data_IF_592413457585
#
_entry.id   IF_592413457585
#
_cell.length_a   1.000
_cell.length_b   1.000
_cell.length_c   1.000
_cell.angle_alpha   90.00
_cell.angle_beta   90.00
_cell.angle_gamma   90.00
#
_symmetry.space_group_name_H-M   'P 1'
#
loop_
_entity.id
_entity.type
_entity.pdbx_description
1 polymer ?
#
# COMPACT_ATOMS: atom_id res chain seq x y z
N UNK A 1 16.54 -36.93 -18.36
CA UNK A 1 16.67 -36.25 -16.96
C UNK A 1 16.30 -37.20 -16.12
N UNK A 2 16.27 -37.86 -15.27
CA UNK A 2 15.62 -38.90 -13.91
C UNK A 2 14.61 -38.24 -13.09
N UNK A 3 13.60 -37.20 -13.41
CA UNK A 3 12.76 -36.66 -12.14
C UNK A 3 12.65 -37.54 -10.80
N UNK A 4 12.51 -38.46 -11.16
CA UNK A 4 12.37 -39.20 -9.63
C UNK A 4 13.20 -39.18 -8.99
N UNK A 5 14.90 -39.27 -9.24
CA UNK A 5 16.01 -39.09 -8.31
C UNK A 5 16.43 -37.27 -7.84
N UNK A 6 15.60 -36.08 -8.54
CA UNK A 6 15.50 -35.19 -8.61
C UNK A 6 14.08 -35.05 -7.07
N UNK A 7 13.22 -35.72 -7.33
CA UNK A 7 11.87 -35.40 -6.55
C UNK A 7 12.43 -36.18 -5.15
N UNK A 8 13.08 -37.21 -5.32
CA UNK A 8 13.66 -38.08 -4.01
C UNK A 8 14.61 -37.54 -3.05
N UNK A 9 15.53 -36.62 -3.69
CA UNK A 9 16.42 -35.49 -3.20
C UNK A 9 15.95 -34.66 -2.42
N UNK A 10 14.52 -34.16 -2.76
CA UNK A 10 13.87 -33.12 -2.40
C UNK A 10 13.11 -33.16 -1.57
N UNK A 11 12.64 -34.68 -1.59
CA UNK A 11 11.71 -35.22 -0.36
C UNK A 11 12.94 -35.25 0.74
N UNK A 12 13.63 -35.76 0.87
CA UNK A 12 14.70 -36.19 1.80
C UNK A 12 14.90 -34.68 2.61
N UNK A 13 15.11 -33.56 2.08
CA UNK A 13 15.63 -31.89 2.40
C UNK A 13 14.39 -31.33 2.88
N UNK A 14 13.25 -31.71 2.16
CA UNK A 14 11.76 -31.54 2.77
C UNK A 14 11.26 -31.91 4.82
N UNK A 15 11.78 -33.45 4.71
CA UNK A 15 11.88 -33.73 6.18
C UNK A 15 12.98 -33.18 6.90
N UNK A 16 13.81 -32.46 6.44
CA UNK A 16 15.05 -32.41 7.85
C UNK A 16 14.24 -30.72 8.21
N UNK A 17 13.60 -30.07 7.86
CA UNK A 17 13.53 -28.89 8.44
C UNK A 17 11.55 -28.92 8.33
N UNK A 18 10.79 -29.22 8.90
CA UNK A 18 9.67 -29.22 8.62
C UNK A 18 8.99 -27.69 9.50
N UNK A 19 7.65 -26.95 8.72
CA UNK A 19 7.60 -25.80 8.47
C UNK A 19 7.07 -25.76 10.26
N UNK A 20 6.49 -26.82 10.89
CA UNK A 20 5.98 -26.73 12.07
C UNK A 20 6.93 -27.00 13.47
N UNK A 21 8.30 -26.81 13.19
CA UNK A 21 9.26 -26.30 14.07
C UNK A 21 9.04 -24.98 14.04
N UNK A 22 9.02 -24.33 13.49
CA UNK A 22 9.28 -22.67 13.39
C UNK A 22 8.21 -22.10 14.35
N UNK A 23 6.52 -22.93 13.78
CA UNK A 23 5.09 -22.51 14.42
C UNK A 23 5.64 -22.64 15.95
N UNK A 24 6.11 -24.15 16.40
CA UNK A 24 6.14 -24.44 17.70
C UNK A 24 7.48 -23.11 18.92
N UNK A 25 8.59 -23.02 17.66
CA UNK A 25 9.28 -21.98 18.63
C UNK A 25 8.74 -20.71 18.72
N UNK A 26 8.13 -20.24 17.58
CA UNK A 26 7.83 -18.84 17.70
C UNK A 26 6.44 -18.73 18.63
N UNK A 27 5.43 -19.88 19.30
CA UNK A 27 4.73 -19.62 20.34
C UNK A 27 5.65 -19.83 21.74
N UNK A 28 6.28 -20.48 21.79
CA UNK A 28 7.49 -20.46 22.84
C UNK A 28 7.82 -18.79 23.27
N UNK A 29 7.98 -18.59 21.98
CA UNK A 29 8.43 -16.95 22.02
C UNK A 29 7.37 -15.96 22.40
N UNK A 30 6.14 -16.43 22.09
CA UNK A 30 4.80 -15.16 22.32
C UNK A 30 4.81 -14.58 20.60
N UNK A 31 5.62 -15.07 19.78
CA UNK A 31 5.74 -14.31 18.83
C UNK A 31 4.99 -14.71 17.51
N UNK A 32 3.44 -15.39 17.65
CA UNK A 32 2.36 -15.76 16.99
C UNK A 32 1.19 -14.53 17.40
N UNK A 33 1.54 -13.91 15.65
CA UNK A 33 -0.11 -13.28 15.18
C UNK A 33 -1.40 -14.08 15.94
N UNK A 34 -2.36 -13.29 16.75
CA UNK A 34 -3.45 -13.48 16.86
C UNK A 34 -4.51 -14.44 16.05
N UNK A 35 -4.30 -14.30 14.67
CA UNK A 35 -4.70 -14.53 13.26
C UNK A 35 -4.09 -16.06 12.71
N UNK A 36 -3.27 -16.44 13.41
CA UNK A 36 -2.56 -17.36 12.80
C UNK A 36 -2.79 -18.72 13.98
N UNK A 37 -3.65 -18.69 14.84
CA UNK A 37 -3.50 -19.72 15.84
C UNK A 37 -4.58 -21.33 14.94
N UNK A 38 -5.44 -20.23 14.48
CA UNK A 38 -6.50 -21.54 13.89
C UNK A 38 -6.56 -21.61 12.87
N UNK A 39 -5.47 -21.00 11.99
CA UNK A 39 -6.03 -20.82 10.28
C UNK A 39 -4.73 -21.45 9.60
N UNK A 40 -5.00 -22.39 9.11
CA UNK A 40 -4.05 -23.34 8.03
C UNK A 40 -3.61 -22.10 6.51
N UNK A 41 -3.03 -21.31 6.58
CA UNK A 41 -2.92 -20.53 5.07
C UNK A 41 -1.82 -20.55 4.64
N UNK A 42 -1.03 -21.11 3.80
CA UNK A 42 0.06 -20.86 3.67
C UNK A 42 0.48 -19.68 3.71
N UNK A 43 2.40 -19.48 4.66
CA UNK A 43 3.17 -18.29 4.73
C UNK A 43 4.04 -18.08 3.65
N UNK A 44 4.37 -16.85 3.82
CA UNK A 44 5.30 -16.96 2.50
C UNK A 44 6.50 -17.14 3.31
N UNK A 45 7.56 -17.93 2.57
CA UNK A 45 8.39 -18.18 2.66
C UNK A 45 9.24 -17.96 1.80
N UNK A 46 10.61 -16.94 2.15
CA UNK A 46 11.55 -16.52 1.06
C UNK A 46 12.44 -17.52 0.36
N UNK A 47 12.50 -17.25 -0.83
CA UNK A 47 13.04 -17.97 -1.68
C UNK A 47 14.71 -17.94 -1.18
N UNK A 48 15.34 -18.48 -0.29
CA UNK A 48 17.07 -18.80 0.17
C UNK A 48 17.45 -19.25 -0.89
N UNK A 49 18.90 -18.64 -1.44
CA UNK A 49 20.06 -18.74 -2.68
C UNK A 49 20.14 -20.37 -2.27
N UNK A 50 20.34 -21.07 -3.46
CA UNK A 50 20.07 -22.64 -3.45
C UNK A 50 18.98 -23.67 -3.06
N UNK A 51 17.58 -22.68 -2.57
CA UNK A 51 16.14 -23.64 -2.71
C UNK A 51 16.11 -24.36 -3.76
N UNK A 52 15.57 -25.88 -4.03
CA UNK A 52 15.09 -26.61 -4.84
C UNK A 52 14.18 -26.25 -5.34
N UNK A 53 13.50 -26.28 -6.89
CA UNK A 53 12.31 -25.34 -6.92
C UNK A 53 10.93 -26.67 -6.21
N UNK A 54 10.28 -25.17 -6.18
CA UNK A 54 9.15 -25.64 -5.49
C UNK A 54 8.45 -26.96 -5.71
N UNK A 55 7.99 -27.51 -5.26
CA UNK A 55 7.07 -29.16 -5.50
C UNK A 55 5.60 -28.85 -6.04
N UNK A 56 5.33 -29.02 -7.10
CA UNK A 56 3.88 -29.27 -7.99
C UNK A 56 2.71 -28.89 -6.68
N UNK A 57 2.49 -29.81 -5.26
CA UNK A 57 2.01 -29.62 -4.58
C UNK A 57 2.11 -28.68 -3.40
N UNK A 58 3.14 -28.02 -3.53
CA UNK A 58 3.44 -26.86 -2.11
C UNK A 58 2.64 -25.81 -2.92
N UNK A 59 2.19 -25.64 -4.34
CA UNK A 59 2.03 -24.36 -4.97
C UNK A 59 0.54 -24.08 -5.20
N UNK A 60 -0.35 -23.38 -5.12
CA UNK A 60 -1.59 -23.76 -4.94
C UNK A 60 -2.43 -23.22 -6.50
N UNK A 61 -3.15 -23.69 -7.04
CA UNK A 61 -3.46 -23.75 -8.53
C UNK A 61 -4.32 -22.07 -8.17
N UNK A 62 -5.07 -21.56 -9.40
CA UNK A 62 -5.26 -20.09 -9.24
C UNK A 62 -6.86 -20.32 -8.65
N UNK A 63 -7.51 -21.04 -9.02
CA UNK A 63 -9.11 -21.46 -8.22
C UNK A 63 -9.21 -21.01 -6.57
N UNK A 64 -7.93 -21.77 -5.97
CA UNK A 64 -7.95 -21.91 -4.48
C UNK A 64 -7.00 -20.61 -4.48
N UNK A 65 -6.06 -19.98 -4.90
CA UNK A 65 -5.49 -18.73 -4.65
C UNK A 65 -6.88 -17.45 -4.81
N UNK A 66 -7.93 -18.17 -5.49
CA UNK A 66 -8.85 -16.39 -5.73
C UNK A 66 -9.57 -17.41 -4.21
N UNK A 67 -9.93 -18.39 -4.14
CA UNK A 67 -10.94 -18.84 -2.77
C UNK A 67 -9.60 -18.44 -1.43
N UNK A 68 -8.96 -18.82 -0.99
CA UNK A 68 -7.99 -18.37 -0.29
C UNK A 68 -8.19 -16.94 -0.12
N UNK A 69 -7.87 -16.15 -1.38
CA UNK A 69 -8.00 -14.81 -1.03
C UNK A 69 -9.05 -14.10 -0.37
N UNK A 70 -10.25 -14.83 -0.53
CA UNK A 70 -11.98 -14.42 -0.32
C UNK A 70 -12.35 -14.39 0.90
N UNK A 71 -11.56 -15.78 1.51
CA UNK A 71 -11.66 -16.04 2.97
C UNK A 71 -10.45 -15.26 3.72
N UNK A 72 -9.30 -14.67 3.23
CA UNK A 72 -8.47 -13.92 3.80
C UNK A 72 -8.79 -12.50 3.95
N UNK A 73 -9.52 -11.54 3.00
CA UNK A 73 -10.42 -10.76 3.60
C UNK A 73 -11.32 -10.13 4.27
N UNK A 74 -12.04 -11.24 4.75
CA UNK A 74 -12.63 -11.60 6.18
C UNK A 74 -11.78 -11.19 7.41
N UNK A 75 -10.43 -10.98 7.75
CA UNK A 75 -9.69 -10.85 8.91
C UNK A 75 -9.24 -9.51 9.04
N UNK A 76 -9.66 -8.17 7.68
CA UNK A 76 -9.28 -7.50 7.84
C UNK A 76 -9.92 -6.15 8.93
N UNK A 77 -9.46 -5.97 9.79
CA UNK A 77 -10.09 -5.06 10.76
C UNK A 77 -9.03 -3.67 11.03
N UNK A 78 -8.22 -3.38 10.28
CA UNK A 78 -7.06 -2.48 9.45
C UNK A 78 -5.99 -2.14 11.33
N UNK A 79 -5.91 -3.38 12.08
CA UNK A 79 -4.39 -3.18 13.03
C UNK A 79 -3.72 -3.69 12.57
N UNK A 80 -2.38 -3.11 12.67
CA UNK A 80 -1.00 -3.62 13.03
C UNK A 80 -1.03 -5.01 12.38
N UNK A 81 -1.86 -5.79 13.35
CA UNK A 81 -1.36 -7.18 13.48
C UNK A 81 -2.40 -7.61 11.98
N UNK A 82 -3.43 -6.99 11.81
CA UNK A 82 -4.28 -8.13 10.63
C UNK A 82 -3.53 -7.17 9.29
N UNK A 83 -3.08 -6.53 9.56
CA UNK A 83 -1.91 -5.71 7.96
C UNK A 83 -0.57 -7.01 7.91
N UNK A 84 0.12 -7.34 8.95
CA UNK A 84 1.38 -7.83 9.42
C UNK A 84 0.82 -9.54 8.53
N UNK A 85 -0.34 -10.06 9.22
CA UNK A 85 -0.87 -11.26 8.99
C UNK A 85 -1.43 -11.12 7.17
N UNK A 86 -2.51 -10.46 6.65
CA UNK A 86 -2.50 -9.99 5.74
C UNK A 86 -1.04 -9.99 4.75
N UNK A 87 -0.46 -9.24 4.76
CA UNK A 87 0.66 -8.96 3.94
C UNK A 87 1.29 -10.34 3.46
N UNK A 88 1.61 -10.84 4.88
CA UNK A 88 2.48 -12.50 4.76
C UNK A 88 1.89 -13.23 3.73
N UNK A 89 0.38 -13.56 4.07
CA UNK A 89 -0.69 -13.98 2.92
C UNK A 89 -1.00 -14.10 1.99
N UNK A 90 -1.29 -12.72 1.19
CA UNK A 90 -1.06 -12.53 0.49
C UNK A 90 0.20 -11.77 -0.58
N UNK A 91 1.46 -11.64 0.09
CA UNK A 91 2.67 -12.54 -0.39
C UNK A 91 2.68 -14.11 -0.90
N UNK A 92 2.23 -14.90 -0.11
CA UNK A 92 2.31 -16.13 -0.30
C UNK A 92 1.76 -16.31 -1.67
N UNK A 93 0.67 -15.38 -1.99
CA UNK A 93 -0.48 -15.99 -3.22
C UNK A 93 0.52 -15.43 -4.29
N UNK A 94 0.85 -14.04 -4.12
CA UNK A 94 1.93 -13.35 -5.13
C UNK A 94 2.96 -14.33 -5.77
N UNK A 95 3.70 -15.00 -4.77
CA UNK A 95 4.98 -16.17 -5.41
C UNK A 95 4.30 -17.25 -5.81
N UNK A 96 3.55 -17.64 -5.23
CA UNK A 96 2.27 -19.07 -6.43
C UNK A 96 1.81 -18.64 -7.80
N UNK A 97 1.77 -17.09 -7.65
CA UNK A 97 0.97 -16.64 -9.08
C UNK A 97 2.29 -16.53 -10.02
N UNK A 98 3.88 -16.00 -9.16
CA UNK A 98 4.89 -15.34 -10.09
C UNK A 98 5.28 -17.54 -10.54
N UNK A 99 5.32 -18.03 -9.61
CA UNK A 99 5.91 -19.74 -9.77
C UNK A 99 5.20 -20.27 -10.72
N UNK A 100 4.00 -20.12 -11.42
CA UNK A 100 3.49 -20.62 -11.75
C UNK A 100 3.40 -20.25 -13.72
N UNK A 101 4.07 -18.54 -13.62
CA UNK A 101 3.78 -17.60 -14.40
C UNK A 101 2.40 -17.35 -14.98
N UNK A 102 1.62 -17.37 -14.14
CA UNK A 102 -0.11 -16.85 -14.37
C UNK A 102 -0.65 -15.48 -14.90
N UNK A 103 -0.47 -15.35 -16.03
CA UNK A 103 -1.40 -14.05 -17.00
C UNK A 103 -2.50 -14.24 -17.29
N UNK A 104 -3.58 -14.78 -16.59
CA UNK A 104 -5.27 -15.10 -16.64
C UNK A 104 -6.17 -14.00 -16.04
N UNK A 105 -6.73 -13.53 -16.29
CA UNK A 105 -7.74 -12.23 -15.71
C UNK A 105 -8.26 -13.03 -14.20
N UNK A 106 -8.35 -14.09 -13.78
CA UNK A 106 -8.32 -14.49 -12.04
C UNK A 106 -7.01 -13.76 -11.39
N UNK A 107 -5.85 -13.91 -12.19
CA UNK A 107 -4.83 -13.44 -11.71
C UNK A 107 -5.05 -11.91 -11.62
N UNK A 108 -5.32 -10.59 -12.30
CA UNK A 108 -5.64 -9.46 -12.45
C UNK A 108 -6.35 -9.35 -11.19
N UNK A 109 -7.98 -9.98 -11.47
CA UNK A 109 -8.98 -9.46 -10.13
C UNK A 109 -8.31 -9.67 -8.92
N UNK A 110 -6.90 -11.09 -8.51
CA UNK A 110 -6.59 -11.08 -7.53
C UNK A 110 -5.21 -10.18 -7.00
N UNK A 111 -4.49 -9.72 -7.82
CA UNK A 111 -3.61 -8.57 -7.48
C UNK A 111 -4.09 -6.92 -7.75
N UNK A 112 -5.40 -7.05 -8.01
CA UNK A 112 -6.29 -6.00 -7.98
C UNK A 112 -7.00 -5.61 -6.53
N UNK A 113 -7.75 -6.92 -6.00
CA UNK A 113 -8.33 -6.86 -5.08
C UNK A 113 -6.86 -6.56 -3.52
N UNK A 114 -5.56 -7.47 -3.67
CA UNK A 114 -4.74 -7.41 -2.63
C UNK A 114 -3.90 -5.85 -2.94
N UNK A 115 -3.81 -4.99 -4.11
CA UNK A 115 -3.20 -3.70 -4.56
C UNK A 115 -4.53 -2.41 -3.18
N UNK A 116 -5.93 -2.86 -3.55
CA UNK A 116 -6.54 -2.20 -2.71
C UNK A 116 -6.69 -2.29 -1.38
N UNK A 117 -6.22 -3.41 -0.70
CA UNK A 117 -6.55 -3.59 0.71
C UNK A 117 -5.14 -3.37 1.12
N UNK A 118 -3.77 -3.21 0.29
CA UNK A 118 -2.57 -2.39 0.74
C UNK A 118 -2.71 -0.80 0.63
N UNK A 119 -3.56 -0.38 -0.45
CA UNK A 119 -3.89 0.85 -0.26
C UNK A 119 -4.46 1.48 0.72
N UNK A 120 -5.28 0.44 0.85
CA UNK A 120 -6.18 1.15 2.45
C UNK A 120 -5.34 0.79 4.05
N UNK A 121 -4.70 0.44 3.89
CA UNK A 121 -3.63 0.04 5.11
C UNK A 121 -2.72 0.84 4.75
N UNK A 122 -1.99 1.44 4.15
CA UNK A 122 -1.40 2.36 3.72
C UNK A 122 -2.03 3.64 4.62
N UNK A 123 -2.97 3.78 4.19
CA UNK A 123 -4.06 4.85 4.95
C UNK A 123 -4.30 5.10 6.13
N UNK A 124 -5.03 3.49 6.68
CA UNK A 124 -5.13 3.19 8.09
C UNK A 124 -4.26 3.42 9.11
N UNK A 125 -3.37 3.18 8.87
CA UNK A 125 -1.54 2.93 9.94
C UNK A 125 -0.73 3.60 8.98
N UNK A 126 -1.27 5.06 8.76
CA UNK A 126 0.06 5.99 8.65
C UNK A 126 0.56 7.05 9.77
N UNK A 127 -0.39 6.61 10.63
CA UNK A 127 0.15 6.99 12.09
C UNK A 127 0.56 6.25 13.76
N UNK A 128 0.43 4.82 12.89
CA UNK A 128 0.91 3.96 13.76
C UNK A 128 2.69 3.65 13.45
N UNK A 129 3.44 3.86 14.61
CA UNK A 129 4.96 4.08 14.65
C UNK A 129 5.49 2.66 14.50
N UNK A 130 4.94 2.25 14.70
CA UNK A 130 5.33 0.09 13.89
C UNK A 130 5.47 0.06 12.88
N UNK A 131 4.47 0.50 11.90
CA UNK A 131 3.81 0.28 10.20
C UNK A 131 5.17 1.34 9.46
N UNK A 132 5.69 0.38 9.27
CA UNK A 132 6.95 0.17 7.97
C UNK A 132 6.21 0.56 6.27
N UNK A 133 5.64 2.39 6.48
CA UNK A 133 5.37 2.45 5.47
C UNK A 133 5.81 2.35 3.78
N UNK A 134 6.87 2.59 4.28
CA UNK A 134 7.80 2.19 2.45
C UNK A 134 8.06 1.20 2.39
N UNK A 135 8.12 0.17 3.16
CA UNK A 135 7.52 -1.36 2.94
C UNK A 135 6.19 -1.44 2.10
N UNK A 136 5.33 -0.95 2.80
CA UNK A 136 4.32 -1.18 1.69
C UNK A 136 4.09 -0.75 0.37
N UNK A 137 4.34 0.62 0.33
CA UNK A 137 4.67 1.31 -0.56
C UNK A 137 5.65 0.44 -1.66
N UNK A 138 6.25 -0.14 -1.18
CA UNK A 138 7.37 -0.94 -2.28
C UNK A 138 6.56 -2.15 -3.05
N UNK A 139 5.62 -2.54 -1.71
CA UNK A 139 4.60 -3.86 -2.03
C UNK A 139 3.69 -3.44 -2.96
N UNK A 140 2.88 -1.99 -2.85
CA UNK A 140 2.10 -1.42 -3.75
C UNK A 140 3.02 -1.21 -5.40
N UNK A 141 3.85 -0.38 -5.37
CA UNK A 141 4.95 -0.40 -6.27
C UNK A 141 5.07 -1.83 -7.29
N UNK A 142 5.75 -2.90 -6.66
CA UNK A 142 5.64 -4.15 -6.82
C UNK A 142 4.37 -4.44 -7.82
N UNK A 143 3.30 -4.49 -7.41
CA UNK A 143 2.16 -5.33 -7.69
C UNK A 143 1.46 -4.28 -9.09
N UNK A 144 1.47 -3.13 -9.03
CA UNK A 144 0.89 -2.16 -10.04
C UNK A 144 1.57 -2.24 -10.86
N UNK A 145 3.10 -2.20 -10.70
CA UNK A 145 4.23 -2.70 -11.85
C UNK A 145 3.75 -4.01 -13.00
N UNK A 146 3.50 -5.05 -12.37
CA UNK A 146 2.97 -6.43 -12.55
C UNK A 146 1.52 -6.61 -13.55
N UNK A 147 0.68 -5.88 -12.67
CA UNK A 147 -0.80 -5.26 -13.09
C UNK A 147 -0.29 -4.03 -14.19
N UNK A 148 0.28 -3.33 -14.43
CA UNK A 148 0.54 -2.60 -15.86
C UNK A 148 1.43 -3.80 -16.99
N UNK A 149 2.18 -4.50 -16.77
CA UNK A 149 2.19 -5.59 -17.92
C UNK A 149 1.39 -6.64 -18.11
N UNK A 150 0.60 -7.19 -16.80
CA UNK A 150 -0.55 -7.87 -17.60
C UNK A 150 -1.61 -7.35 -18.47
N UNK A 151 -2.11 -5.98 -18.37
CA UNK A 151 -2.72 -5.65 -19.10
C UNK A 151 -2.39 -4.86 -20.19
N UNK A 152 -1.04 -4.34 -20.57
CA UNK A 152 0.04 -4.60 -21.97
C UNK A 152 -0.35 -5.93 -22.82
N UNK A 153 0.03 -6.68 -22.26
CA UNK A 153 0.22 -8.14 -22.42
C UNK A 153 -1.40 -8.39 -23.23
N UNK A 154 -2.15 -8.38 -22.58
CA UNK A 154 -3.90 -8.50 -22.58
C UNK A 154 -4.13 -7.58 -23.84
N UNK A 155 -4.15 -6.74 -24.04
CA UNK A 155 -4.32 -5.65 -24.93
C UNK A 155 -3.35 -6.22 -26.80
N UNK A 156 -1.90 -5.98 -25.99
CA UNK A 156 -1.14 -6.92 -27.29
C UNK A 156 -1.40 -8.07 -28.56
N UNK A 157 -2.30 -8.89 -27.04
CA UNK A 157 -2.94 -10.39 -27.92
C UNK A 157 -4.41 -10.06 -28.55
N UNK A 158 -4.57 -8.81 -28.79
CA UNK A 158 -5.69 -8.96 -29.34
C UNK A 158 -6.83 -9.21 -28.58
N UNK A 159 -7.07 -9.63 -27.31
CA UNK A 159 -7.74 -10.25 -26.54
C UNK A 159 -8.93 -9.78 -25.70
N UNK A 160 -8.69 -8.03 -25.96
CA UNK A 160 -10.07 -7.38 -25.68
C UNK A 160 -10.02 -5.97 -26.29
N UNK A 161 -10.61 -5.74 -27.37
CA UNK A 161 -10.86 -4.20 -27.89
C UNK A 161 -11.24 -2.78 -27.11
N UNK A 162 -11.29 -3.20 -25.43
CA UNK A 162 -11.63 -2.48 -24.73
C UNK A 162 -11.25 -2.49 -23.57
N UNK A 163 -10.02 -3.02 -22.99
CA UNK A 163 -9.24 -2.79 -21.73
C UNK A 163 -8.78 -1.73 -21.30
N UNK A 164 -8.61 -0.75 -22.27
CA UNK A 164 -7.92 0.79 -22.33
C UNK A 164 -9.64 1.32 -21.75
N UNK A 165 -10.29 0.86 -21.70
CA UNK A 165 -12.10 1.35 -21.70
C UNK A 165 -11.88 0.80 -20.38
N UNK A 166 -12.00 -0.41 -19.96
CA UNK A 166 -12.27 -0.72 -18.60
C UNK A 166 -12.06 0.31 -17.22
N UNK A 167 -13.41 -0.04 -16.49
CA UNK A 167 -13.11 0.96 -15.47
C UNK A 167 -11.67 0.80 -14.59
N UNK A 168 -11.10 -0.73 -14.34
CA UNK A 168 -10.18 -1.36 -13.12
C UNK A 168 -8.75 -0.53 -13.90
N UNK A 169 -8.96 -1.49 -15.84
CA UNK A 169 -7.46 -0.31 -15.90
C UNK A 169 -7.43 1.20 -15.87
N UNK A 170 -8.39 1.87 -16.39
CA UNK A 170 -7.81 3.46 -15.37
C UNK A 170 -8.02 3.59 -14.09
N UNK A 171 -8.91 2.78 -13.39
CA UNK A 171 -8.31 3.16 -11.96
C UNK A 171 -6.74 2.34 -11.16
N UNK A 172 -6.22 1.09 -11.88
CA UNK A 172 -4.70 0.85 -11.78
C UNK A 172 -3.53 1.54 -12.11
N UNK A 173 -3.78 1.99 -13.77
CA UNK A 173 -3.03 2.64 -14.26
C UNK A 173 -2.93 4.56 -13.75
N UNK A 174 -4.07 4.88 -13.19
CA UNK A 174 -3.97 6.15 -12.17
C UNK A 174 -3.59 5.48 -11.32
N UNK A 175 -3.54 4.60 -10.16
CA UNK A 175 -2.71 4.20 -8.88
C UNK A 175 -1.01 4.01 -9.40
N UNK A 176 -0.54 3.39 -10.57
CA UNK A 176 0.23 3.37 -11.27
C UNK A 176 1.53 4.81 -11.26
N UNK A 177 0.58 5.82 -11.67
CA UNK A 177 0.50 7.05 -11.77
C UNK A 177 0.81 8.16 -10.68
N UNK A 178 0.03 7.86 -10.11
CA UNK A 178 0.00 8.82 -8.58
C UNK A 178 1.35 8.14 -7.91
N UNK A 179 2.14 6.74 -7.29
CA UNK A 179 2.25 6.48 -6.66
C UNK A 179 3.80 6.70 -6.97
N UNK A 180 4.27 6.89 -8.22
CA UNK A 180 5.59 7.33 -9.20
C UNK A 180 5.73 8.54 -9.03
N UNK A 181 5.06 9.84 -8.45
CA UNK A 181 5.16 11.00 -8.77
C UNK A 181 6.46 11.60 -9.07
N UNK A 182 7.76 10.78 -7.80
CA UNK A 182 9.27 11.07 -7.99
C UNK A 182 9.75 10.24 -8.63
N UNK A 183 9.41 9.34 -9.14
CA UNK A 183 9.91 8.28 -10.49
C UNK A 183 10.30 9.64 -11.96
N UNK A 184 11.20 9.93 -11.94
CA UNK A 184 11.74 10.77 -13.16
C UNK A 184 11.55 10.72 -14.21
N UNK A 185 11.81 9.09 -14.44
CA UNK A 185 11.56 8.01 -15.61
C UNK A 185 10.07 7.67 -16.39
N UNK A 186 8.68 8.23 -15.27
CA UNK A 186 7.56 8.18 -16.28
C UNK A 186 7.37 9.64 -16.66
N UNK A 187 7.85 9.39 -18.04
CA UNK A 187 7.47 10.24 -18.73
C UNK A 187 7.47 9.78 -19.99
N UNK A 188 5.91 8.84 -19.96
CA UNK A 188 5.07 8.54 -21.35
C UNK A 188 3.67 7.66 -20.80
N UNK A 189 3.04 8.13 -22.15
CA UNK A 189 2.23 6.99 -22.63
C UNK A 189 0.31 6.98 -21.77
N UNK A 190 0.03 7.38 -21.25
CA UNK A 190 -1.55 6.59 -20.52
C UNK A 190 -2.08 8.41 -20.72
N UNK A 191 -1.79 9.19 -21.71
CA UNK A 191 -2.78 10.51 -22.19
C UNK A 191 -3.81 10.50 -22.36
N UNK A 192 -4.69 9.52 -21.95
CA UNK A 192 -6.09 9.33 -23.28
C UNK A 192 -7.40 9.46 -22.31
N UNK A 193 -7.59 9.42 -21.00
CA UNK A 193 -8.73 9.85 -20.25
C UNK A 193 -8.24 11.23 -19.32
N UNK A 194 -9.95 11.83 -19.39
CA UNK A 194 -10.03 12.67 -18.20
C UNK A 194 -9.89 12.33 -16.59
N UNK A 195 -10.16 10.96 -16.33
CA UNK A 195 -9.05 10.95 -15.07
C UNK A 195 -8.11 10.68 -14.75
N UNK A 196 -7.22 10.94 -15.48
CA UNK A 196 -5.38 11.05 -15.84
C UNK A 196 -5.40 12.22 -15.93
N UNK A 197 -6.30 13.26 -16.70
CA UNK A 197 -5.67 14.58 -16.78
C UNK A 197 -5.71 14.89 -15.28
N UNK A 198 -6.50 14.71 -14.48
CA UNK A 198 -7.30 14.77 -13.30
C UNK A 198 -5.55 14.65 -12.39
N UNK A 199 -4.78 13.50 -12.27
CA UNK A 199 -3.66 13.49 -12.39
C UNK A 199 -2.28 13.78 -12.34
N UNK A 200 -2.61 14.17 -13.56
CA UNK A 200 -1.52 15.12 -14.31
C UNK A 200 -1.30 16.27 -13.63
N UNK A 201 -2.27 17.03 -13.28
CA UNK A 201 -2.49 18.60 -12.84
C UNK A 201 -1.86 17.99 -10.75
N UNK A 202 -2.58 17.24 -10.81
CA UNK A 202 -2.01 16.92 -8.95
C UNK A 202 -0.30 17.11 -9.00
N UNK A 203 0.25 15.83 -10.17
CA UNK A 203 1.41 16.37 -10.68
C UNK A 203 2.42 17.11 -10.43
N UNK A 204 1.49 18.21 -11.46
CA UNK A 204 2.04 19.17 -11.78
C UNK A 204 2.54 20.17 -10.61
N UNK A 205 1.07 20.16 -9.69
CA UNK A 205 1.07 20.72 -8.38
C UNK A 205 1.85 20.35 -7.19
N UNK A 206 2.16 19.25 -7.55
CA UNK A 206 3.39 18.43 -6.56
C UNK A 206 4.69 18.96 -6.98
N UNK A 207 5.02 19.18 -8.34
CA UNK A 207 6.27 19.41 -8.80
C UNK A 207 6.64 20.70 -8.36
N UNK A 208 5.78 21.77 -8.62
CA UNK A 208 5.86 22.92 -8.21
C UNK A 208 6.18 23.37 -7.00
N UNK A 209 5.31 22.69 -6.17
CA UNK A 209 5.21 22.77 -4.51
C UNK A 209 4.20 23.50 -4.46
N UNK A 210 3.04 24.04 -5.49
CA UNK A 210 1.65 24.47 -5.13
C UNK A 210 0.80 23.76 -4.24
N UNK A 211 0.96 24.27 -2.54
CA UNK A 211 0.23 23.44 -1.43
C UNK A 211 -1.06 23.60 -1.90
N UNK A 212 -1.80 24.33 -1.80
CA UNK A 212 -3.01 24.81 -2.27
C UNK A 212 -3.72 24.08 -3.42
N UNK A 213 -3.27 24.17 -4.55
CA UNK A 213 -3.80 23.72 -5.62
C UNK A 213 -3.58 21.66 -5.44
N UNK A 214 -2.57 21.05 -4.63
CA UNK A 214 -2.14 19.98 -4.44
C UNK A 214 -3.83 19.49 -3.31
N UNK A 215 -3.52 20.14 -2.52
CA UNK A 215 -4.70 19.85 -1.50
C UNK A 215 -6.11 19.73 -1.82
N UNK A 216 -6.49 20.85 -2.51
CA UNK A 216 -7.38 21.17 -3.27
C UNK A 216 -8.37 19.83 -4.30
N UNK A 217 -7.12 19.42 -5.16
CA UNK A 217 -7.30 18.71 -6.61
C UNK A 217 -7.18 16.93 -5.23
N UNK A 218 -6.49 16.95 -4.78
CA UNK A 218 -6.20 15.43 -3.92
C UNK A 218 -7.50 15.03 -3.52
N UNK A 219 -8.48 16.23 -2.67
CA UNK A 219 -10.07 16.04 -2.52
C UNK A 219 -10.72 16.23 -3.14
N UNK A 220 -10.34 16.17 -4.25
CA UNK A 220 -11.40 15.93 -5.48
C UNK A 220 -11.36 14.91 -6.44
N UNK A 221 -10.49 13.72 -5.96
CA UNK A 221 -10.16 12.52 -6.07
C UNK A 221 -11.19 11.59 -5.20
N UNK A 222 -11.11 9.79 -6.30
CA UNK A 222 -11.88 8.74 -5.01
C UNK A 222 -11.29 8.47 -3.82
N UNK A 223 -11.67 7.80 -2.85
CA UNK A 223 -10.98 7.63 -1.69
C UNK A 223 -10.22 6.58 -1.71
N UNK A 224 -9.58 5.98 -2.86
CA UNK A 224 -8.21 5.00 -2.86
C UNK A 224 -7.51 6.03 -3.58
N UNK A 225 -7.75 6.95 -4.44
CA UNK A 225 -6.53 8.07 -4.81
C UNK A 225 -6.05 8.88 -3.69
N UNK A 226 -6.88 9.24 -3.04
CA UNK A 226 -6.91 10.24 -1.73
C UNK A 226 -5.81 9.18 -0.78
N UNK A 227 -6.36 8.52 -0.54
CA UNK A 227 -5.58 7.79 0.26
C UNK A 227 -4.23 7.23 -0.29
N UNK A 228 -3.56 7.11 -1.38
CA UNK A 228 -2.51 7.23 -2.30
C UNK A 228 -1.67 7.81 -1.93
N UNK A 229 -2.78 9.57 -2.20
CA UNK A 229 -1.94 10.54 -2.21
C UNK A 229 -1.43 11.45 -0.74
N UNK A 230 -2.11 10.73 0.52
CA UNK A 230 -1.67 10.92 1.64
C UNK A 230 -0.41 10.31 1.73
N UNK A 231 0.16 9.75 1.28
CA UNK A 231 1.68 9.67 1.26
C UNK A 231 2.56 10.76 1.12
N UNK A 232 1.84 11.14 0.20
CA UNK A 232 2.62 12.95 -0.29
C UNK A 232 2.31 14.25 0.97
N UNK A 233 1.53 14.07 2.06
CA UNK A 233 1.21 14.95 2.43
C UNK A 233 2.00 15.67 3.66
N UNK A 234 2.71 14.47 4.61
CA UNK A 234 4.00 14.76 5.39
C UNK A 234 4.85 16.16 4.50
N UNK A 235 5.62 15.51 3.33
CA UNK A 235 6.52 15.88 2.68
C UNK A 235 6.17 17.36 2.44
N UNK A 236 4.55 17.68 1.59
CA UNK A 236 4.56 19.05 1.16
C UNK A 236 4.12 19.48 2.63
N UNK A 237 3.58 19.20 3.94
CA UNK A 237 3.01 19.53 5.04
C UNK A 237 4.54 20.49 5.50
N UNK A 238 5.54 19.66 5.57
CA UNK A 238 6.54 20.38 6.17
C UNK A 238 7.58 21.13 4.87
N UNK A 239 7.43 21.16 3.70
CA UNK A 239 7.72 22.15 3.38
C UNK A 239 7.17 23.67 3.36
N UNK A 240 5.38 23.60 3.62
CA UNK A 240 4.75 24.56 3.65
C UNK A 240 5.10 25.09 4.86
N UNK A 241 5.33 24.30 6.31
CA UNK A 241 5.57 24.82 7.26
C UNK A 241 6.95 25.59 7.12
N UNK A 242 7.99 25.26 6.21
CA UNK A 242 9.57 25.53 6.03
C UNK A 242 8.93 26.51 5.67
N UNK A 243 8.23 26.92 4.30
CA UNK A 243 8.04 28.20 3.46
C UNK A 243 7.43 29.69 4.62
N UNK A 244 6.43 28.97 5.37
CA UNK A 244 5.40 30.11 5.85
C UNK A 244 6.45 30.30 7.33
N UNK A 245 7.33 29.26 7.79
CA UNK A 245 8.35 29.78 8.43
C UNK A 245 9.21 31.36 8.44
N UNK A 246 9.32 30.82 7.22
CA UNK A 246 10.35 31.98 6.55
C UNK A 246 9.59 33.04 6.15
N UNK A 247 8.56 33.21 6.03
CA UNK A 247 7.60 34.17 5.23
C UNK A 247 6.73 35.51 6.65
N UNK A 248 6.76 34.36 8.22
CA UNK A 248 6.27 35.11 9.30
C UNK A 248 7.23 35.71 9.96
N UNK A 249 7.60 36.79 10.51
CA UNK A 249 8.48 36.93 11.58
C UNK A 249 7.56 36.62 12.95
N UNK A 250 6.19 36.90 13.02
CA UNK A 250 5.35 36.90 14.12
C UNK A 250 4.44 35.00 14.88
N UNK A 251 4.13 35.04 15.87
CA UNK A 251 3.35 33.53 15.96
C UNK A 251 2.21 33.00 15.22
N UNK A 252 2.29 32.04 13.90
CA UNK A 252 0.86 32.36 13.24
C UNK A 252 -0.30 31.41 13.87
N UNK A 253 -1.26 31.66 14.05
CA UNK A 253 -2.40 31.58 15.03
C UNK A 253 -2.30 30.17 14.12
N UNK A 254 -2.71 28.73 14.67
CA UNK A 254 -3.19 27.59 14.50
C UNK A 254 -3.99 27.02 13.22
N UNK A 255 -5.39 28.25 13.61
CA UNK A 255 -6.27 27.60 12.85
C UNK A 255 -6.21 28.11 10.92
N UNK A 256 -5.12 29.33 11.03
CA UNK A 256 -4.71 29.69 9.71
C UNK A 256 -3.57 28.78 9.00
N UNK A 257 -2.85 28.18 9.84
CA UNK A 257 -2.25 27.16 9.03
C UNK A 257 -2.87 25.69 8.88
N UNK A 258 -3.97 25.48 9.57
CA UNK A 258 -4.85 24.23 9.14
C UNK A 258 -5.56 24.63 8.02
N UNK A 259 -6.19 26.00 8.29
CA UNK A 259 -6.80 26.18 6.42
C UNK A 259 -5.73 26.36 5.76
N UNK A 260 -4.65 26.55 5.57
CA UNK A 260 -3.31 26.70 4.42
C UNK A 260 -3.19 25.57 4.28
N UNK A 261 -3.18 24.56 5.00
CA UNK A 261 -2.33 23.15 4.90
C UNK A 261 -3.59 22.11 4.81
N UNK A 262 -4.55 22.69 5.06
CA UNK A 262 -5.65 21.40 5.28
C UNK A 262 -5.75 20.82 6.09
N UNK A 263 -5.50 20.86 6.72
CA UNK A 263 -5.16 19.83 7.99
C UNK A 263 -6.35 19.73 9.28
N UNK A 264 -6.81 18.63 9.15
CA UNK A 264 -7.71 17.93 9.97
C UNK A 264 -6.86 17.96 11.88
N UNK A 265 -7.45 17.94 12.58
CA UNK A 265 -7.00 18.10 14.04
C UNK A 265 -6.08 17.22 14.26
N UNK A 266 -6.50 15.70 13.94
CA UNK A 266 -5.82 14.62 13.97
C UNK A 266 -4.24 14.78 13.22
N UNK A 267 -4.22 15.35 12.46
CA UNK A 267 -3.23 15.61 11.50
C UNK A 267 -2.47 16.68 11.59
N UNK A 268 -3.19 17.74 12.46
CA UNK A 268 -2.07 18.76 12.97
C UNK A 268 -1.27 18.10 14.35
N UNK A 269 -1.99 17.13 15.34
CA UNK A 269 -1.17 16.72 16.18
C UNK A 269 -0.31 15.91 15.73
N UNK A 270 -0.44 14.56 14.63
CA UNK A 270 0.39 14.03 14.33
C UNK A 270 1.53 15.29 13.63
N UNK A 271 1.25 16.05 13.03
CA UNK A 271 2.59 16.86 12.43
C UNK A 271 3.22 17.28 13.58
N UNK A 272 2.75 18.15 14.60
CA UNK A 272 3.63 18.85 15.67
C UNK A 272 4.38 17.11 16.64
N UNK A 273 3.71 16.24 16.68
CA UNK A 273 5.01 15.24 17.10
C UNK A 273 6.00 15.29 15.99
N UNK A 274 5.66 14.98 14.83
CA UNK A 274 6.48 14.63 14.15
C UNK A 274 7.67 16.05 14.02
N UNK A 275 7.31 17.25 14.17
CA UNK A 275 7.86 18.54 13.43
C UNK A 275 8.41 19.38 14.80
N UNK A 276 8.39 18.59 16.22
CA UNK A 276 9.24 19.10 17.56
C UNK A 276 8.10 20.64 17.84
N UNK A 277 7.18 20.57 16.72
CA UNK A 277 6.58 22.23 17.13
C UNK A 277 5.45 22.11 18.10
N UNK A 278 5.63 23.34 19.36
CA UNK A 278 4.86 22.98 20.13
C UNK A 278 3.78 23.83 20.00
N UNK A 279 2.36 23.52 20.26
CA UNK A 279 0.84 24.06 20.45
C UNK A 279 0.93 24.73 21.34
N UNK A 280 0.89 25.89 21.42
CA UNK A 280 0.83 27.02 22.50
C UNK A 280 -0.58 27.10 22.55
N UNK A 281 -1.24 26.34 23.69
CA UNK A 281 -2.46 26.28 23.97
C UNK A 281 -3.34 28.05 24.00
N UNK A 282 -3.70 28.34 23.40
CA UNK A 282 -4.55 30.07 23.48
C UNK A 282 -5.70 29.66 24.57
N UNK A 283 -5.33 29.85 25.79
CA UNK A 283 -5.97 30.58 26.39
C UNK A 283 -7.86 30.72 26.34
N UNK A 284 -8.67 29.71 26.37
CA UNK A 284 -9.84 29.76 26.87
C UNK A 284 -10.26 30.86 27.34
N UNK A 285 -10.82 32.33 27.00
CA UNK A 285 -11.42 33.19 27.91
C UNK A 285 -12.08 32.91 29.00
N UNK A 286 -11.79 32.60 30.02
CA UNK A 286 -12.92 32.23 31.13
C UNK A 286 -13.45 33.89 31.52
N UNK A 287 -14.32 34.23 30.76
CA UNK A 287 -15.13 35.45 31.08
C UNK A 287 -15.67 35.19 32.53
N UNK A 288 -15.11 36.39 32.99
CA UNK A 288 -15.87 36.68 34.51
C UNK A 288 -16.63 37.01 34.89
N UNK A 289 -17.66 35.95 35.14
CA UNK A 289 -18.67 36.24 35.86
C UNK A 289 -18.81 36.99 36.63
N UNK A 290 -19.36 38.40 36.36
CA UNK A 290 -19.32 39.67 37.34
C UNK A 290 -20.11 38.81 38.45
N UNK A 291 -19.52 38.68 39.62
CA UNK A 291 -20.69 38.89 41.05
C UNK A 291 -21.14 40.54 41.11
N UNK A 292 -22.75 40.32 41.30
CA UNK A 292 -23.67 41.31 41.99
C UNK A 292 -25.18 40.62 41.91
#
# INVERSE_FOLDING_TARGET
MNLEYIYRDLLQKREEKPEYSGYIERTLRGDVNKYERDILVKKYNRSSAGKSKAFPEDVRPISVLTSVLDYLLQFCDFSLESYKFLENRTRSIRLDISIQELECDRTIMILEKICRLLILYNYALYDNKEFEEYLNIEQIKKILGTLKELYNNKNKQGLSNNTHRSKNYQEFMGYYKLITFDDVLNTSDLSLTSKLSLFDNIKMAYTQNNLYRFFLLSRSTDFLSFCLLHTYYDKLRLKGIEIYSKCFIEKIDSSLINKLLFLSERELISLCNKTNIQLTQTSTTTSKEDRY
#
